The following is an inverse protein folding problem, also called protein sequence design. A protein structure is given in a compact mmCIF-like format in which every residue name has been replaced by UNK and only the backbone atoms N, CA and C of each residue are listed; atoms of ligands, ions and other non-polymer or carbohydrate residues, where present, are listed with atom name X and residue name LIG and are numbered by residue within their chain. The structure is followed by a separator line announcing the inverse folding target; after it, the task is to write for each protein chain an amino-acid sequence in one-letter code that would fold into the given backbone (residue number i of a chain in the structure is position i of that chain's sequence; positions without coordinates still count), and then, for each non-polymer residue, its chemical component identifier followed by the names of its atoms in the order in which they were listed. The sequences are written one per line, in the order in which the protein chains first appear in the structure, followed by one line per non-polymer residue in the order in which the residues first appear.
data_IF_912489996565
#
_entry.id   IF_912489996565
#
_cell.length_a   1.000
_cell.length_b   1.000
_cell.length_c   1.000
_cell.angle_alpha   90.00
_cell.angle_beta   90.00
_cell.angle_gamma   90.00
#
_symmetry.space_group_name_H-M   'P 1'
#
loop_
_entity.id
_entity.type
_entity.pdbx_description
1 polymer ?
#
# COMPACT_ATOMS: atom_id res chain seq x y z
N UNK A 1 -68.29 25.62 6.52
CA UNK A 1 -67.29 25.35 5.62
C UNK A 1 -65.94 26.11 6.28
N UNK A 2 -65.20 25.03 6.55
CA UNK A 2 -63.92 25.27 6.60
C UNK A 2 -63.10 23.96 7.12
N UNK A 3 -62.43 22.84 7.28
CA UNK A 3 -61.90 22.00 8.26
C UNK A 3 -60.08 22.61 8.96
N UNK A 4 -60.15 21.56 9.95
CA UNK A 4 -58.95 22.17 10.86
C UNK A 4 -57.71 21.86 10.11
N UNK A 5 -56.53 22.52 10.66
CA UNK A 5 -55.33 22.79 10.91
C UNK A 5 -54.82 21.84 11.32
N UNK A 6 -53.70 21.02 10.37
CA UNK A 6 -52.85 19.73 11.01
C UNK A 6 -51.38 20.44 11.15
N UNK A 7 -51.25 20.76 11.80
CA UNK A 7 -49.77 21.26 12.17
C UNK A 7 -48.62 20.08 12.59
N UNK A 8 -48.25 19.76 11.01
CA UNK A 8 -47.75 18.05 11.15
C UNK A 8 -45.77 18.90 11.61
N UNK A 9 -45.31 19.31 12.71
CA UNK A 9 -44.23 19.40 12.94
C UNK A 9 -43.53 18.01 11.59
N UNK A 10 -43.16 18.54 10.88
CA UNK A 10 -41.72 18.37 10.48
C UNK A 10 -40.41 18.76 10.87
N UNK A 11 -39.87 17.70 11.59
CA UNK A 11 -38.76 18.06 12.12
C UNK A 11 -37.60 17.31 10.86
N UNK A 12 -37.09 19.26 10.61
CA UNK A 12 -36.17 19.25 9.31
C UNK A 12 -34.81 18.95 10.30
N UNK A 13 -34.90 17.51 10.20
CA UNK A 13 -32.97 17.25 10.36
C UNK A 13 -32.48 17.89 9.02
N UNK A 14 -31.49 18.90 10.38
CA UNK A 14 -30.71 20.04 9.90
C UNK A 14 -29.53 19.21 9.47
N UNK A 15 -28.78 19.06 8.38
CA UNK A 15 -27.55 18.44 8.16
C UNK A 15 -26.30 18.82 8.94
N UNK A 16 -26.33 19.39 10.31
CA UNK A 16 -24.96 20.01 10.77
C UNK A 16 -25.41 19.25 12.10
N UNK A 17 -25.04 17.28 12.17
CA UNK A 17 -24.79 16.91 13.50
C UNK A 17 -24.46 15.32 13.17
N UNK A 18 -23.26 15.53 12.04
CA UNK A 18 -22.28 14.56 11.57
C UNK A 18 -20.86 14.86 11.31
N UNK A 19 -20.21 15.85 12.15
CA UNK A 19 -18.68 16.35 11.87
C UNK A 19 -18.36 16.06 13.45
N UNK A 20 -17.99 14.99 13.69
CA UNK A 20 -16.99 14.57 14.92
C UNK A 20 -16.28 13.39 14.54
N UNK A 21 -15.05 13.65 13.69
CA UNK A 21 -14.24 13.02 13.24
C UNK A 21 -13.13 13.60 12.58
N UNK A 22 -12.39 14.72 13.23
CA UNK A 22 -11.72 16.07 12.47
C UNK A 22 -10.78 14.95 11.56
N UNK A 23 -11.24 15.80 10.47
CA UNK A 23 -10.22 15.53 8.90
C UNK A 23 -8.68 16.67 9.24
N UNK A 24 -7.87 15.85 9.75
CA UNK A 24 -6.37 16.19 9.66
C UNK A 24 -5.46 15.80 8.45
N UNK A 25 -6.13 14.31 8.15
CA UNK A 25 -4.98 13.74 7.31
C UNK A 25 -5.15 13.75 6.15
N UNK A 26 -6.31 14.62 5.00
CA UNK A 26 -6.54 14.89 3.44
C UNK A 26 -6.46 15.86 3.69
N UNK A 27 -5.94 17.12 4.25
CA UNK A 27 -5.20 18.44 4.08
C UNK A 27 -3.69 18.70 4.40
N UNK A 28 -2.76 17.61 4.34
CA UNK A 28 -1.86 17.53 4.45
C UNK A 28 -0.86 16.67 3.16
N UNK A 29 0.01 17.50 2.49
CA UNK A 29 0.67 16.22 1.56
C UNK A 29 1.49 15.37 2.24
N UNK A 30 1.39 14.36 1.67
CA UNK A 30 2.15 12.91 2.44
C UNK A 30 3.34 12.84 3.34
N UNK A 31 4.45 13.58 2.62
CA UNK A 31 5.97 13.85 3.23
C UNK A 31 5.56 14.66 4.45
N UNK A 32 4.46 15.98 4.46
CA UNK A 32 4.65 16.72 5.96
C UNK A 32 4.21 15.90 6.69
N UNK A 33 2.97 14.98 6.52
CA UNK A 33 2.29 14.07 7.94
C UNK A 33 3.50 13.19 8.07
N UNK A 34 4.06 12.57 7.25
CA UNK A 34 4.95 11.74 7.62
C UNK A 34 6.35 11.81 8.11
N UNK A 35 6.82 13.06 8.26
CA UNK A 35 7.40 14.16 8.98
C UNK A 35 7.10 13.78 10.03
N UNK A 36 6.15 14.32 10.42
CA UNK A 36 5.07 14.62 12.16
C UNK A 36 4.89 13.42 12.63
N UNK A 37 5.01 12.19 11.96
CA UNK A 37 4.89 11.47 12.78
C UNK A 37 5.77 10.54 13.02
N UNK A 38 6.98 10.32 12.27
CA UNK A 38 8.29 10.05 12.79
C UNK A 38 8.74 10.87 13.92
N UNK A 39 8.28 12.27 13.82
CA UNK A 39 9.09 13.22 15.13
C UNK A 39 8.12 12.39 16.44
N UNK A 40 7.04 12.16 16.57
CA UNK A 40 5.94 12.01 17.32
C UNK A 40 5.35 10.80 16.54
N UNK A 41 5.51 9.62 17.06
CA UNK A 41 4.18 8.33 17.28
C UNK A 41 3.46 8.22 17.23
N UNK A 42 3.63 8.31 19.03
CA UNK A 42 2.55 8.04 19.18
C UNK A 42 0.91 9.02 19.42
N UNK A 43 1.13 10.51 18.94
CA UNK A 43 0.88 11.15 18.82
C UNK A 43 -0.56 10.96 17.52
N UNK A 44 0.06 9.93 16.84
CA UNK A 44 -0.48 9.78 15.41
C UNK A 44 -0.82 8.55 15.47
N UNK A 45 -1.24 7.95 16.15
CA UNK A 45 -1.39 6.63 15.79
C UNK A 45 -3.23 6.53 15.03
N UNK A 46 -3.97 7.58 15.22
CA UNK A 46 -5.32 7.50 14.87
C UNK A 46 -5.14 8.02 13.10
N UNK A 47 -4.29 8.79 12.80
CA UNK A 47 -4.17 9.15 11.32
C UNK A 47 -3.62 7.79 10.63
N UNK A 48 -2.31 7.03 11.68
CA UNK A 48 -1.74 5.73 11.04
C UNK A 48 -2.91 4.97 10.79
N UNK A 49 -3.95 4.67 11.66
CA UNK A 49 -5.11 3.86 11.63
C UNK A 49 -5.72 4.30 10.61
N UNK A 50 -6.11 5.53 10.41
CA UNK A 50 -6.92 6.04 8.70
C UNK A 50 -6.18 5.57 8.11
N UNK A 51 -4.76 5.91 7.53
CA UNK A 51 -3.87 5.61 6.28
C UNK A 51 -4.13 3.99 5.56
N UNK A 52 -4.13 3.57 7.24
CA UNK A 52 -4.02 2.23 7.46
C UNK A 52 -5.47 1.12 6.50
N UNK A 53 -6.64 1.72 7.04
CA UNK A 53 -7.65 1.09 6.19
C UNK A 53 -8.28 2.00 5.25
N UNK A 54 -7.81 3.05 4.33
CA UNK A 54 -7.59 3.54 3.77
C UNK A 54 -7.13 2.61 2.45
N UNK A 55 -5.91 2.53 2.50
CA UNK A 55 -4.88 1.11 1.99
C UNK A 55 -5.77 0.17 1.50
N UNK A 56 -6.36 -0.56 3.05
CA UNK A 56 -7.22 -1.74 3.02
C UNK A 56 -8.21 -2.02 1.68
N UNK A 57 -8.85 -0.59 1.97
CA UNK A 57 -10.03 0.43 1.51
C UNK A 57 -9.60 -0.21 -0.59
N UNK A 58 -8.53 0.84 -0.59
CA UNK A 58 -8.50 0.72 -1.76
C UNK A 58 -7.71 -0.43 -2.47
N UNK A 59 -7.13 -1.22 -1.89
CA UNK A 59 -6.81 -2.86 -2.14
C UNK A 59 -7.51 -3.85 -2.65
N UNK A 60 -8.89 -3.70 -1.85
CA UNK A 60 -10.29 -4.21 -1.81
C UNK A 60 -10.42 -3.56 -3.55
N UNK A 61 -10.79 -2.44 -3.26
CA UNK A 61 -11.59 -1.96 -4.64
C UNK A 61 -10.59 -1.95 -5.89
N UNK A 62 -9.44 -1.97 -5.88
CA UNK A 62 -8.75 -2.46 -7.14
C UNK A 62 -8.86 -4.45 -7.34
N UNK A 63 -9.00 -5.03 -6.06
CA UNK A 63 -9.01 -6.48 -6.59
C UNK A 63 -10.56 -6.55 -7.25
N UNK A 64 -12.03 -5.86 -7.06
CA UNK A 64 -12.86 -5.63 -7.67
C UNK A 64 -13.18 -5.27 -9.01
N UNK A 65 -11.79 -4.28 -9.27
CA UNK A 65 -12.19 -3.63 -10.55
C UNK A 65 -11.17 -4.64 -11.16
N UNK A 66 -10.57 -5.33 -11.14
CA UNK A 66 -9.79 -6.43 -11.90
C UNK A 66 -10.61 -7.72 -12.03
N UNK A 67 -11.24 -8.08 -11.31
CA UNK A 67 -12.23 -8.92 -11.54
C UNK A 67 -13.18 -8.93 -12.36
N UNK A 68 -13.41 -7.40 -12.07
CA UNK A 68 -14.64 -7.19 -13.31
C UNK A 68 -14.29 -6.62 -14.63
N UNK A 69 -12.80 -6.41 -14.89
CA UNK A 69 -12.24 -6.33 -16.36
C UNK A 69 -12.14 -7.91 -16.67
N UNK A 70 -11.59 -8.70 -15.85
CA UNK A 70 -11.67 -10.07 -16.51
C UNK A 70 -13.19 -10.21 -16.94
N UNK A 71 -14.11 -10.33 -16.23
CA UNK A 71 -15.71 -10.81 -16.58
C UNK A 71 -16.21 -9.91 -17.74
N UNK A 72 -15.77 -8.57 -17.92
CA UNK A 72 -16.63 -7.80 -18.49
C UNK A 72 -16.51 -7.45 -20.12
N UNK A 73 -16.78 -8.04 -21.18
CA UNK A 73 -16.90 -7.49 -22.25
C UNK A 73 -16.82 -5.75 -22.48
N UNK A 74 -17.65 -5.36 -21.15
CA UNK A 74 -18.22 -4.14 -21.60
C UNK A 74 -17.11 -3.23 -21.19
N UNK A 75 -16.10 -2.47 -21.61
CA UNK A 75 -14.82 -1.81 -21.57
C UNK A 75 -14.90 -0.40 -20.48
N UNK A 76 -15.85 -0.88 -19.19
CA UNK A 76 -15.81 0.11 -18.47
C UNK A 76 -14.10 0.15 -17.51
N UNK A 77 -13.48 0.58 -18.14
CA UNK A 77 -11.78 1.21 -17.64
C UNK A 77 -12.21 1.37 -15.97
N UNK A 78 -11.09 0.68 -16.15
CA UNK A 78 -10.74 0.86 -14.59
C UNK A 78 -9.82 1.88 -14.04
N UNK A 79 -10.73 2.88 -13.01
CA UNK A 79 -10.47 4.05 -13.09
C UNK A 79 -8.70 3.72 -12.12
N UNK A 80 -7.83 4.83 -13.10
CA UNK A 80 -6.51 4.64 -12.77
C UNK A 80 -6.35 5.41 -11.11
N UNK A 81 -6.99 6.27 -10.48
CA UNK A 81 -7.51 6.82 -9.28
C UNK A 81 -6.81 5.83 -8.09
N UNK A 82 -7.20 4.60 -8.35
CA UNK A 82 -7.30 3.80 -7.04
C UNK A 82 -5.79 3.11 -6.88
N UNK A 83 -5.39 2.93 -8.53
CA UNK A 83 -3.86 2.59 -8.42
C UNK A 83 -3.33 3.54 -7.67
N UNK A 84 -3.19 4.88 -8.09
CA UNK A 84 -2.51 6.05 -7.83
C UNK A 84 -2.29 5.86 -6.15
N UNK A 85 -3.27 5.76 -5.79
CA UNK A 85 -3.58 5.89 -4.33
C UNK A 85 -3.27 4.69 -3.27
N UNK A 86 -3.10 3.60 -4.04
CA UNK A 86 -2.78 1.99 -3.31
C UNK A 86 -1.37 2.47 -3.33
N UNK A 87 -0.75 3.08 -4.64
CA UNK A 87 0.60 3.18 -4.75
C UNK A 87 1.34 3.93 -3.67
N UNK A 88 0.80 5.04 -3.35
CA UNK A 88 0.88 6.31 -2.42
C UNK A 88 0.97 5.36 -0.76
N UNK A 89 -0.02 4.94 -0.78
CA UNK A 89 -0.36 4.51 0.50
C UNK A 89 0.73 3.37 1.12
N UNK A 90 0.94 2.96 -0.15
CA UNK A 90 1.73 1.48 0.18
C UNK A 90 3.19 2.08 0.11
N UNK A 91 3.62 2.77 -0.26
CA UNK A 91 4.68 3.13 -0.22
C UNK A 91 5.29 3.97 1.29
N UNK A 92 3.96 4.95 1.53
CA UNK A 92 3.52 5.73 3.21
C UNK A 92 4.26 4.65 4.17
N UNK A 93 2.65 3.49 4.27
CA UNK A 93 2.88 2.70 5.06
C UNK A 93 4.31 1.62 5.23
N UNK A 94 5.23 2.01 4.07
CA UNK A 94 6.57 1.19 4.16
C UNK A 94 7.16 2.26 5.14
N UNK A 95 7.23 3.53 4.90
CA UNK A 95 7.51 4.47 5.83
C UNK A 95 7.57 4.25 7.41
N UNK A 96 6.64 4.26 7.22
CA UNK A 96 5.59 4.61 8.42
C UNK A 96 5.89 2.71 10.01
N UNK A 97 5.97 1.94 9.02
CA UNK A 97 6.15 0.74 9.54
C UNK A 97 7.49 -0.20 10.80
N UNK A 98 8.30 1.12 10.78
CA UNK A 98 9.32 0.74 11.51
C UNK A 98 9.43 1.59 13.31
N UNK A 99 8.42 2.72 13.02
CA UNK A 99 7.80 3.47 14.11
C UNK A 99 6.52 3.29 14.27
N UNK A 100 5.70 2.28 14.12
CA UNK A 100 4.48 1.35 13.98
C UNK A 100 4.48 -0.06 13.81
N UNK A 101 5.67 -1.30 14.18
CA UNK A 101 5.50 -2.29 14.18
C UNK A 101 4.22 -3.07 14.58
N UNK A 102 3.54 -2.78 15.57
CA UNK A 102 2.94 -3.54 15.88
C UNK A 102 1.26 -3.70 15.29
N UNK A 103 0.72 -2.33 14.85
CA UNK A 103 -0.08 -1.81 14.25
C UNK A 103 0.39 -2.38 12.65
N UNK A 104 1.49 -2.45 11.94
CA UNK A 104 1.54 -2.84 10.70
C UNK A 104 2.37 -4.02 10.40
N UNK A 105 1.76 -5.00 11.42
CA UNK A 105 2.31 -6.23 11.55
C UNK A 105 2.24 -7.07 9.98
N UNK A 106 0.78 -7.03 9.65
CA UNK A 106 0.30 -7.88 8.76
C UNK A 106 0.52 -7.20 7.41
N UNK A 107 1.11 -6.01 7.16
CA UNK A 107 1.43 -4.69 6.18
C UNK A 107 2.39 -5.42 4.95
N UNK A 108 3.69 -5.97 5.76
CA UNK A 108 4.45 -6.55 4.40
C UNK A 108 3.88 -7.94 3.98
N UNK A 109 3.71 -8.63 4.40
CA UNK A 109 2.45 -9.86 4.21
C UNK A 109 1.49 -9.36 2.79
N UNK A 110 0.97 -8.70 3.33
CA UNK A 110 -0.45 -7.66 2.43
C UNK A 110 0.60 -7.64 0.63
N UNK A 111 1.44 -7.00 0.77
CA UNK A 111 2.60 -6.24 -0.49
C UNK A 111 3.05 -7.03 -0.85
N UNK A 112 3.36 -8.19 -0.57
CA UNK A 112 4.42 -9.15 -0.77
C UNK A 112 3.19 -10.04 -2.09
N UNK A 113 1.77 -10.51 -1.12
CA UNK A 113 1.03 -11.43 -1.70
C UNK A 113 0.42 -10.38 -2.70
N UNK A 114 0.27 -9.36 -2.83
CA UNK A 114 0.19 -8.32 -4.12
C UNK A 114 0.63 -8.81 -5.02
N UNK A 115 1.81 -8.23 -4.66
CA UNK A 115 3.18 -8.17 -5.78
C UNK A 115 2.70 -9.96 -6.66
N UNK A 116 2.95 -11.06 -5.76
CA UNK A 116 3.26 -12.34 -6.04
C UNK A 116 1.64 -12.76 -6.74
N UNK A 117 0.33 -12.36 -6.40
CA UNK A 117 -0.63 -12.91 -7.13
C UNK A 117 -1.01 -12.08 -8.20
N UNK A 118 -1.12 -10.71 -8.64
CA UNK A 118 -1.59 -9.73 -9.43
C UNK A 118 0.20 -9.30 -10.41
N UNK A 119 1.29 -9.70 -10.06
CA UNK A 119 2.24 -8.83 -10.54
C UNK A 119 2.26 -8.28 -12.15
N UNK A 120 2.00 -9.65 -12.57
CA UNK A 120 1.47 -9.34 -14.38
C UNK A 120 0.36 -8.24 -15.11
N UNK A 121 -0.60 -8.07 -13.84
CA UNK A 121 -1.63 -7.21 -14.26
C UNK A 121 -1.78 -5.69 -13.71
N UNK A 122 -1.16 -5.75 -12.32
CA UNK A 122 -0.66 -4.21 -12.08
C UNK A 122 0.07 -3.57 -13.06
N UNK A 123 -0.58 -1.95 -13.23
CA UNK A 123 -0.06 -0.68 -13.83
C UNK A 123 1.76 -1.32 -13.37
N UNK A 124 2.92 -0.68 -14.55
CA UNK A 124 3.79 -0.26 -14.21
C UNK A 124 4.32 0.26 -12.65
N UNK A 125 3.82 1.55 -12.95
CA UNK A 125 3.47 2.57 -11.95
C UNK A 125 3.40 1.84 -10.35
N UNK A 126 1.91 1.28 -9.98
CA UNK A 126 2.17 0.73 -8.99
C UNK A 126 2.90 -0.68 -8.52
N UNK A 127 3.19 -1.16 -9.75
CA UNK A 127 4.13 -2.42 -9.45
C UNK A 127 5.24 -1.95 -9.03
N UNK A 128 5.89 -0.61 -9.55
CA UNK A 128 7.33 -0.17 -9.06
C UNK A 128 7.03 0.16 -7.33
N UNK A 129 5.82 1.24 -7.30
CA UNK A 129 6.02 1.69 -5.59
C UNK A 129 6.08 0.70 -4.43
N UNK A 130 5.13 -0.58 -4.72
CA UNK A 130 5.03 -2.11 -4.26
C UNK A 130 6.46 -2.55 -4.00
N UNK A 131 7.09 -2.66 -5.36
CA UNK A 131 8.81 -3.13 -5.36
C UNK A 131 9.54 -2.21 -4.81
N UNK A 132 9.75 -0.74 -4.45
CA UNK A 132 10.13 0.10 -3.86
C UNK A 132 9.88 0.01 -2.18
N UNK A 133 8.71 -0.47 -2.26
CA UNK A 133 8.02 -0.16 -0.77
C UNK A 133 8.66 -1.97 0.09
N UNK A 134 8.56 -2.74 -0.78
CA UNK A 134 9.16 -3.94 -0.32
C UNK A 134 10.58 -4.13 -0.39
N UNK A 135 11.25 -3.26 -1.45
CA UNK A 135 12.83 -3.45 -0.57
C UNK A 135 13.42 -2.73 0.38
N UNK A 136 12.47 -1.29 0.81
CA UNK A 136 12.77 -0.85 2.18
C UNK A 136 12.31 -1.81 3.44
N UNK A 137 10.97 -2.63 3.27
CA UNK A 137 10.97 -3.21 4.34
C UNK A 137 11.87 -4.35 4.42
N UNK A 138 12.70 -5.22 3.52
CA UNK A 138 13.79 -5.87 3.46
C UNK A 138 14.84 -4.93 4.04
N UNK A 139 15.05 -4.08 3.48
CA UNK A 139 16.83 -3.11 3.81
C UNK A 139 16.47 -3.12 5.08
N UNK A 140 15.47 -2.40 6.41
CA UNK A 140 15.20 -2.96 6.89
C UNK A 140 15.17 -3.60 8.58
N UNK A 141 15.58 -5.12 7.58
CA UNK A 141 14.89 -6.11 8.38
C UNK A 141 13.61 -6.35 8.94
N UNK A 142 12.74 -6.08 8.47
CA UNK A 142 11.01 -5.97 9.23
C UNK A 142 10.76 -6.86 7.76
N UNK A 143 11.29 -7.65 6.61
CA UNK A 143 10.71 -8.60 5.81
C UNK A 143 11.96 -9.61 5.64
N UNK A 144 11.93 -11.17 5.94
CA UNK A 144 13.38 -11.94 5.77
C UNK A 144 13.48 -11.72 3.50
N UNK A 145 14.61 -11.72 3.72
CA UNK A 145 15.29 -11.54 2.22
C UNK A 145 15.34 -12.32 1.67
N UNK A 146 15.64 -14.35 2.23
CA UNK A 146 15.62 -15.37 1.96
C UNK A 146 14.01 -15.65 1.34
N UNK A 147 12.43 -15.00 2.30
CA UNK A 147 11.51 -15.34 1.32
C UNK A 147 11.12 -14.42 0.46
N UNK A 148 11.54 -12.98 -0.34
CA UNK A 148 11.35 -12.32 -1.23
C UNK A 148 12.36 -12.72 -2.24
N UNK A 149 13.30 -13.36 -2.44
CA UNK A 149 14.21 -13.51 -3.40
C UNK A 149 13.97 -14.16 -4.64
N UNK A 150 12.87 -15.11 -4.35
CA UNK A 150 12.18 -15.36 -5.27
C UNK A 150 11.12 -14.42 -6.53
N UNK A 151 10.34 -14.11 -5.43
CA UNK A 151 9.53 -12.66 -5.55
C UNK A 151 10.07 -12.37 -7.03
N UNK A 152 11.46 -11.15 -5.73
CA UNK A 152 12.33 -10.21 -7.02
C UNK A 152 13.08 -10.81 -8.35
N UNK A 153 12.78 -12.03 -8.50
CA UNK A 153 13.64 -12.80 -9.46
C UNK A 153 12.39 -13.08 -10.30
N UNK A 154 11.25 -12.89 -10.10
CA UNK A 154 9.85 -13.19 -11.32
C UNK A 154 9.68 -11.31 -11.25
N UNK A 155 10.27 -10.77 -10.53
CA UNK A 155 9.78 -9.08 -11.08
C UNK A 155 10.94 -8.88 -11.94
N UNK A 156 11.80 -9.45 -12.29
CA UNK A 156 12.89 -9.35 -13.30
C UNK A 156 12.56 -9.57 -14.70
N UNK A 157 11.66 -10.45 -14.40
CA UNK A 157 10.89 -10.85 -16.14
C UNK A 157 9.88 -10.08 -16.64
N UNK A 158 9.26 -9.50 -15.83
CA UNK A 158 8.18 -7.93 -16.25
C UNK A 158 9.32 -7.58 -17.32
N UNK A 159 8.94 -7.61 -18.58
CA UNK A 159 9.09 -6.14 -19.43
C UNK A 159 9.37 -4.68 -19.22
N UNK A 160 9.03 -4.24 -17.73
CA UNK A 160 9.27 -3.36 -17.56
C UNK A 160 10.80 -2.91 -17.00
N UNK A 161 11.83 -1.98 -17.77
CA UNK A 161 13.41 -1.53 -17.83
C UNK A 161 13.51 -1.03 -15.91
N UNK A 162 12.49 -0.28 -15.95
CA UNK A 162 12.56 0.72 -14.70
C UNK A 162 12.67 -0.74 -13.32
N UNK A 163 11.64 -1.54 -13.45
CA UNK A 163 11.43 -2.06 -12.48
C UNK A 163 12.61 -3.67 -12.32
N UNK A 164 12.99 -4.05 -13.73
CA UNK A 164 14.06 -4.71 -13.81
C UNK A 164 15.10 -4.29 -13.37
N UNK A 165 15.60 -2.82 -13.53
CA UNK A 165 16.56 -2.58 -12.82
C UNK A 165 16.73 -2.65 -11.50
N UNK A 166 15.70 -1.77 -10.78
CA UNK A 166 15.13 -1.93 -9.24
C UNK A 166 15.51 -3.45 -8.74
N UNK A 167 15.30 -4.24 -9.07
CA UNK A 167 15.02 -5.74 -8.46
C UNK A 167 16.65 -6.00 -8.72
N UNK A 168 16.77 -6.20 -9.94
CA UNK A 168 17.99 -6.63 -9.91
C UNK A 168 19.08 -5.83 -9.36
N UNK A 169 19.28 -4.21 -8.83
CA UNK A 169 20.15 -3.86 -8.07
C UNK A 169 20.00 -4.10 -6.40
N UNK A 170 18.82 -4.39 -5.88
CA UNK A 170 18.77 -5.16 -5.06
C UNK A 170 18.83 -6.57 -4.54
N UNK A 171 18.61 -7.30 -5.38
CA UNK A 171 19.49 -8.74 -5.26
C UNK A 171 21.12 -8.43 -5.31
N UNK A 172 21.56 -7.89 -6.19
CA UNK A 172 23.18 -7.92 -6.49
C UNK A 172 23.36 -7.23 -5.10
N UNK A 173 22.68 -6.56 -4.60
CA UNK A 173 23.54 -5.45 -3.30
C UNK A 173 23.32 -6.69 -2.21
N UNK A 174 21.93 -7.17 -2.35
CA UNK A 174 21.99 -8.89 -1.37
C UNK A 174 22.55 -9.81 -1.20
N UNK A 175 23.41 -10.43 -2.27
CA UNK A 175 24.37 -11.31 -2.38
C UNK A 175 25.59 -10.69 -2.36
N UNK A 176 26.07 -9.53 -2.61
CA UNK A 176 27.27 -8.98 -1.98
C UNK A 176 27.34 -8.96 -0.53
N UNK A 177 26.10 -8.51 0.25
CA UNK A 177 26.22 -8.34 1.79
C UNK A 177 26.29 -9.62 1.96
N UNK A 178 25.76 -10.64 1.48
CA UNK A 178 25.76 -11.87 2.23
C UNK A 178 27.33 -12.45 2.20
N UNK A 179 28.24 -12.57 1.18
CA UNK A 179 28.91 -12.87 0.51
C UNK A 179 30.31 -11.96 1.40
N UNK A 180 29.92 -10.94 1.97
CA UNK A 180 30.76 -10.37 2.95
C UNK A 180 30.73 -10.37 4.22
N UNK A 181 29.53 -11.36 5.04
CA UNK A 181 29.68 -11.60 6.60
C UNK A 181 29.54 -12.89 6.07
N UNK A 182 29.62 -13.78 5.51
CA UNK A 182 30.49 -14.96 5.24
C UNK A 182 30.55 -15.74 4.37
N UNK A 183 31.76 -15.93 3.48
CA UNK A 183 31.98 -16.71 2.56
C UNK A 183 31.10 -17.95 2.42
N UNK A 184 30.03 -17.70 2.66
CA UNK A 184 28.96 -18.90 2.26
C UNK A 184 28.80 -19.57 0.68
N UNK A 185 29.69 -20.57 0.90
CA UNK A 185 29.83 -21.58 -0.36
C UNK A 185 28.54 -22.30 -0.36
N UNK A 186 27.46 -22.58 0.32
CA UNK A 186 26.46 -23.20 0.47
C UNK A 186 25.62 -22.71 -0.44
N UNK A 187 25.65 -21.56 -0.05
CA UNK A 187 24.31 -20.58 -1.09
C UNK A 187 24.10 -20.08 -2.19
N UNK A 188 25.51 -19.93 -2.92
CA UNK A 188 25.76 -19.50 -4.11
C UNK A 188 25.74 -20.80 -5.33
N UNK A 189 24.86 -21.95 -4.73
CA UNK A 189 24.89 -22.91 -6.06
C UNK A 189 23.69 -23.23 -6.63
N UNK A 190 22.87 -22.85 -6.22
CA UNK A 190 21.55 -22.73 -6.97
C UNK A 190 20.45 -21.59 -7.33
N UNK A 191 21.80 -20.49 -7.77
CA UNK A 191 21.79 -19.82 -8.41
C UNK A 191 22.04 -19.54 -9.75
#
# INVERSE_FOLDING_TARGET
MLPPNINGNAVILSPEAISAAGCSADKLPLQSLQSKMKCDPESYTAELDLMYRQFKSSLDLFRQQAALSFNSLSGVAADPSVAKHLAERSLFLSHMLPHYPDRLADFPVLLADLLRSSAHSLPSSLRSHLTQGLILLVNRKKVDIGGTLALFMELQTLGDKTLKKLAYSHVIRFIQRMNKKHKDDAKNKPL
#
